data_IF_355611647417
#
_entry.id   IF_355611647417
#
_cell.length_a   1.000
_cell.length_b   1.000
_cell.length_c   1.000
_cell.angle_alpha   90.00
_cell.angle_beta   90.00
_cell.angle_gamma   90.00
#
_symmetry.space_group_name_H-M   'P 1'
#
loop_
_entity.id
_entity.type
_entity.pdbx_description
1 polymer ?
#
# COMPACT_ATOMS: atom_id res chain seq x y z
N UNK A 1 -22.17 -16.38 13.02
CA UNK A 1 -21.12 -16.21 13.57
C UNK A 1 -20.02 -15.48 12.55
N UNK A 2 -20.05 -13.86 12.26
CA UNK A 2 -18.80 -13.27 11.92
C UNK A 2 -17.69 -13.77 12.17
N UNK A 3 -16.50 -14.14 11.22
CA UNK A 3 -15.17 -14.39 11.77
C UNK A 3 -14.12 -13.41 12.07
N UNK A 4 -15.08 -12.36 12.04
CA UNK A 4 -14.30 -10.91 12.29
C UNK A 4 -14.81 -10.05 13.16
N UNK A 5 -15.22 -10.14 14.02
CA UNK A 5 -16.04 -9.64 14.96
C UNK A 5 -15.60 -9.43 16.75
N UNK A 6 -14.66 -9.14 16.98
CA UNK A 6 -13.51 -8.56 17.57
C UNK A 6 -13.45 -10.02 18.66
N UNK A 7 -14.23 -11.77 18.32
CA UNK A 7 -13.60 -12.28 19.21
C UNK A 7 -12.09 -13.51 19.04
N UNK A 8 -12.10 -13.84 20.22
CA UNK A 8 -10.73 -14.44 19.98
C UNK A 8 -10.24 -15.56 19.01
N UNK A 9 -9.49 -15.44 18.28
CA UNK A 9 -8.85 -15.92 17.09
C UNK A 9 -8.27 -15.37 16.27
N UNK A 10 -7.07 -15.75 15.68
CA UNK A 10 -6.41 -15.26 14.85
C UNK A 10 -7.06 -15.42 13.54
N UNK A 11 -6.79 -14.51 12.71
CA UNK A 11 -7.00 -14.30 11.44
C UNK A 11 -6.38 -15.16 10.40
N UNK A 12 -6.58 -15.88 9.92
CA UNK A 12 -5.83 -17.60 9.60
C UNK A 12 -5.65 -17.05 8.39
N UNK A 13 -4.39 -17.64 7.66
CA UNK A 13 -3.71 -16.90 6.56
C UNK A 13 -4.42 -17.27 5.05
N UNK A 14 -4.97 -17.80 5.08
CA UNK A 14 -6.62 -18.03 4.03
C UNK A 14 -7.27 -16.31 4.11
N UNK A 15 -8.14 -16.45 4.89
CA UNK A 15 -8.76 -15.11 5.07
C UNK A 15 -8.02 -14.11 4.84
N UNK A 16 -7.35 -13.73 5.19
CA UNK A 16 -6.07 -12.86 4.80
C UNK A 16 -5.60 -12.80 3.49
N UNK A 17 -5.34 -13.70 2.53
CA UNK A 17 -4.85 -14.00 1.08
C UNK A 17 -6.01 -13.56 0.57
N UNK A 18 -7.25 -13.87 0.52
CA UNK A 18 -8.78 -13.67 0.26
C UNK A 18 -9.29 -12.53 0.55
N UNK A 19 -8.75 -11.91 1.46
CA UNK A 19 -9.10 -10.41 1.25
C UNK A 19 -8.28 -9.33 0.61
N UNK A 20 -7.25 -10.27 0.57
CA UNK A 20 -6.27 -9.35 -0.39
C UNK A 20 -6.03 -8.93 -1.49
N UNK A 21 -6.24 -10.24 -2.34
CA UNK A 21 -6.79 -10.76 -3.07
C UNK A 21 -7.96 -10.12 -3.82
N UNK A 22 -9.21 -10.39 -3.30
CA UNK A 22 -10.40 -9.65 -3.39
C UNK A 22 -9.83 -8.23 -3.93
N UNK A 23 -9.28 -7.48 -2.58
CA UNK A 23 -9.19 -5.68 -2.95
C UNK A 23 -8.49 -5.81 -4.08
N UNK A 24 -7.64 -6.64 -4.57
CA UNK A 24 -6.58 -6.17 -6.13
C UNK A 24 -7.72 -6.56 -6.82
N UNK A 25 -8.34 -7.50 -7.04
CA UNK A 25 -9.74 -7.73 -8.09
C UNK A 25 -10.61 -7.03 -8.18
N UNK A 26 -11.30 -6.10 -7.25
CA UNK A 26 -12.13 -5.30 -7.43
C UNK A 26 -11.42 -3.25 -7.58
N UNK A 27 -10.41 -3.80 -7.10
CA UNK A 27 -9.27 -2.76 -7.99
C UNK A 27 -9.39 -2.87 -9.52
N UNK A 28 -8.40 -3.94 -9.67
CA UNK A 28 -8.45 -3.97 -11.29
C UNK A 28 -9.67 -4.00 -12.68
N UNK A 29 -10.57 -4.67 -11.95
CA UNK A 29 -12.08 -4.52 -12.23
C UNK A 29 -12.13 -3.03 -12.65
N UNK A 30 -12.54 -2.35 -11.30
CA UNK A 30 -12.08 -0.74 -11.33
C UNK A 30 -11.60 -0.33 -12.43
N UNK A 31 -10.23 -0.95 -12.42
CA UNK A 31 -9.21 0.22 -13.74
C UNK A 31 -9.88 -0.05 -15.50
N UNK A 32 -10.22 -1.44 -15.30
CA UNK A 32 -10.56 -2.06 -16.82
C UNK A 32 -11.53 -1.17 -17.08
N UNK A 33 -12.68 -1.13 -15.77
CA UNK A 33 -14.22 -0.04 -16.38
C UNK A 33 -13.78 1.46 -16.93
N UNK A 34 -12.92 1.95 -16.24
CA UNK A 34 -12.15 3.40 -16.58
C UNK A 34 -11.35 3.47 -17.61
N UNK A 35 -11.06 2.47 -18.38
CA UNK A 35 -10.33 1.77 -19.32
C UNK A 35 -9.14 2.83 -18.95
N UNK A 36 -8.61 2.87 -17.47
CA UNK A 36 -7.01 2.82 -17.21
C UNK A 36 -5.79 1.79 -17.25
N UNK A 37 -4.82 1.71 -18.05
CA UNK A 37 -4.07 1.04 -18.18
C UNK A 37 -3.36 0.41 -16.92
N UNK A 38 -3.35 -1.32 -16.64
CA UNK A 38 -2.82 -1.50 -15.21
C UNK A 38 -1.64 -2.14 -15.54
N UNK A 39 0.19 -1.75 -15.08
CA UNK A 39 1.24 -2.74 -15.12
C UNK A 39 1.04 -2.82 -13.27
N UNK A 40 1.27 -4.34 -13.75
CA UNK A 40 1.82 -4.86 -11.95
C UNK A 40 3.15 -5.66 -11.84
N UNK A 41 4.11 -4.92 -11.34
CA UNK A 41 5.23 -4.69 -10.97
C UNK A 41 5.45 -6.02 -9.73
N UNK A 42 6.43 -7.13 -10.38
CA UNK A 42 6.53 -8.34 -9.68
C UNK A 42 8.29 -8.24 -8.85
N UNK A 43 8.42 -8.89 -7.80
CA UNK A 43 9.72 -9.49 -7.21
C UNK A 43 10.23 -10.63 -8.08
N UNK A 44 11.24 -10.69 -8.65
CA UNK A 44 11.71 -11.58 -9.71
C UNK A 44 12.31 -13.14 -9.01
N UNK A 45 13.79 -12.16 -7.89
CA UNK A 45 14.51 -12.73 -7.02
C UNK A 45 14.09 -12.77 -5.58
N UNK A 46 14.49 -13.27 -4.75
CA UNK A 46 14.29 -15.16 -4.85
C UNK A 46 12.54 -14.96 -4.39
N UNK A 47 11.78 -14.57 -5.70
CA UNK A 47 10.16 -15.29 -5.44
C UNK A 47 10.04 -16.19 -6.94
N UNK A 48 9.08 -16.13 -6.72
CA UNK A 48 8.18 -17.33 -7.75
C UNK A 48 9.03 -16.58 -9.89
N UNK A 49 8.49 -17.38 -10.31
CA UNK A 49 9.59 -17.30 -11.62
C UNK A 49 8.66 -16.18 -12.78
N UNK A 50 9.41 -15.69 -13.56
CA UNK A 50 8.59 -14.96 -14.75
C UNK A 50 7.58 -15.51 -15.06
N UNK A 51 7.42 -16.78 -15.52
CA UNK A 51 6.12 -17.68 -16.16
C UNK A 51 5.25 -17.89 -15.14
N UNK A 52 5.59 -17.82 -13.92
CA UNK A 52 4.74 -18.06 -12.73
C UNK A 52 3.66 -16.99 -12.87
N UNK A 53 4.44 -15.50 -12.96
CA UNK A 53 3.97 -14.00 -12.19
C UNK A 53 3.08 -13.69 -13.98
N UNK A 54 3.50 -14.02 -15.18
CA UNK A 54 2.78 -14.03 -16.42
C UNK A 54 1.43 -15.07 -16.40
N UNK A 55 1.52 -15.86 -15.59
CA UNK A 55 0.16 -16.64 -15.14
C UNK A 55 -0.50 -16.55 -14.44
N UNK A 56 -0.11 -15.80 -13.27
CA UNK A 56 -1.05 -15.48 -12.35
C UNK A 56 -1.43 -13.92 -12.99
N UNK A 57 -1.02 -13.32 -14.08
CA UNK A 57 -2.12 -12.07 -14.22
C UNK A 57 -2.89 -12.91 -15.36
N UNK A 58 -2.63 -13.59 -16.49
CA UNK A 58 -3.56 -14.28 -16.91
C UNK A 58 -4.60 -15.08 -16.17
N UNK A 59 -4.90 -15.39 -15.31
CA UNK A 59 -5.34 -15.94 -14.30
C UNK A 59 -6.40 -15.27 -13.60
N UNK A 60 -5.68 -13.83 -13.27
CA UNK A 60 -6.47 -13.15 -12.84
C UNK A 60 -7.49 -12.14 -13.59
N UNK A 61 -6.86 -11.94 -15.08
CA UNK A 61 -7.37 -11.55 -16.72
C UNK A 61 -8.97 -12.97 -16.80
N UNK A 62 -8.70 -13.68 -16.46
CA UNK A 62 -9.31 -14.84 -17.33
C UNK A 62 -10.55 -14.99 -15.91
N UNK A 63 -10.13 -14.37 -14.75
CA UNK A 63 -11.35 -13.90 -13.43
C UNK A 63 -12.16 -12.91 -13.39
N UNK A 64 -11.43 -11.71 -14.65
CA UNK A 64 -12.03 -10.56 -14.65
C UNK A 64 -12.84 -10.68 -15.53
N UNK A 65 -12.93 -11.20 -16.82
CA UNK A 65 -13.39 -11.55 -17.93
C UNK A 65 -14.65 -12.56 -17.27
N UNK A 66 -14.36 -13.72 -16.59
CA UNK A 66 -15.90 -14.07 -16.05
C UNK A 66 -17.00 -13.65 -15.44
N UNK A 67 -16.49 -12.22 -14.91
CA UNK A 67 -16.98 -11.75 -14.10
C UNK A 67 -17.41 -10.57 -15.20
N UNK A 68 -17.43 -10.39 -16.46
CA UNK A 68 -17.98 -9.09 -17.19
C UNK A 68 -16.99 -8.33 -17.36
N UNK A 69 -15.83 -7.84 -17.06
CA UNK A 69 -14.45 -6.93 -17.40
C UNK A 69 -13.76 -7.33 -18.10
N UNK A 70 -13.98 -6.71 -19.71
CA UNK A 70 -13.27 -6.97 -20.46
C UNK A 70 -11.58 -6.48 -20.64
N UNK A 71 -10.72 -6.85 -20.71
CA UNK A 71 -9.67 -5.74 -19.84
C UNK A 71 -8.61 -5.46 -21.69
N UNK A 72 -9.46 -5.99 -22.62
CA UNK A 72 -8.94 -5.97 -24.13
C UNK A 72 -8.83 -4.52 -24.49
N UNK A 73 -9.99 -3.97 -24.01
CA UNK A 73 -10.41 -2.22 -23.93
C UNK A 73 -8.96 -0.92 -23.22
N UNK A 74 -8.26 -2.14 -22.35
CA UNK A 74 -6.60 -1.56 -22.26
C UNK A 74 -5.41 -2.47 -22.59
N UNK A 75 -5.23 -3.22 -23.90
CA UNK A 75 -4.94 -3.67 -24.16
C UNK A 75 -3.99 -4.78 -22.73
N UNK A 76 -5.19 -5.24 -22.13
CA UNK A 76 -4.56 -6.31 -21.04
C UNK A 76 -3.92 -5.84 -20.07
N UNK A 77 -4.22 -6.75 -18.39
CA UNK A 77 -2.91 -6.63 -17.16
C UNK A 77 -1.96 -6.70 -18.01
N UNK A 78 -1.11 -5.88 -17.47
CA UNK A 78 0.59 -6.36 -17.75
C UNK A 78 1.02 -6.74 -16.52
N UNK A 79 2.28 -7.89 -16.93
CA UNK A 79 3.03 -7.86 -15.70
C UNK A 79 4.22 -7.71 -16.08
N UNK A 80 5.17 -6.80 -15.30
CA UNK A 80 6.44 -6.38 -15.40
C UNK A 80 7.36 -6.77 -14.18
N UNK A 81 8.96 -6.91 -14.91
CA UNK A 81 9.90 -7.23 -13.51
C UNK A 81 9.80 -5.36 -12.60
N UNK A 82 9.87 -5.18 -11.16
CA UNK A 82 9.92 -4.41 -10.88
C UNK A 82 11.79 -4.08 -10.49
N UNK A 83 11.63 -2.63 -11.24
CA UNK A 83 12.87 -2.35 -11.88
C UNK A 83 14.31 -2.34 -10.35
N UNK A 84 15.19 -2.31 -10.22
CA UNK A 84 15.71 -3.13 -9.34
C UNK A 84 16.75 -1.21 -9.14
N UNK A 85 16.68 -0.72 -7.73
CA UNK A 85 17.38 0.64 -7.95
C UNK A 85 18.97 0.38 -7.16
N UNK A 86 19.56 0.85 -8.04
CA UNK A 86 21.33 0.75 -7.74
C UNK A 86 21.79 1.76 -6.58
N UNK A 87 22.24 1.98 -5.37
CA UNK A 87 22.35 2.49 -4.34
C UNK A 87 23.60 3.11 -4.62
N UNK A 88 24.23 2.81 -5.46
CA UNK A 88 25.91 2.57 -5.46
C UNK A 88 26.52 3.59 -6.58
N UNK A 89 25.23 3.71 -8.12
CA UNK A 89 24.84 4.37 -9.04
C UNK A 89 23.29 5.02 -9.59
N UNK A 90 23.27 5.85 -8.41
CA UNK A 90 22.29 6.57 -8.54
C UNK A 90 21.72 7.50 -9.58
N UNK A 91 22.97 7.61 -10.58
CA UNK A 91 22.64 8.80 -12.12
C UNK A 91 22.78 7.64 -13.14
N UNK A 92 22.71 6.16 -13.38
CA UNK A 92 22.51 5.29 -14.33
C UNK A 92 20.86 4.95 -13.88
N UNK A 93 20.58 5.40 -12.99
CA UNK A 93 18.98 4.57 -13.02
C UNK A 93 17.92 5.59 -13.04
N UNK A 94 16.95 5.52 -14.07
CA UNK A 94 16.10 6.59 -15.10
C UNK A 94 14.90 6.04 -13.92
N UNK A 95 14.85 6.72 -12.62
CA UNK A 95 13.66 6.03 -11.70
C UNK A 95 13.27 5.99 -9.98
N UNK A 96 14.52 6.97 -9.62
CA UNK A 96 14.72 6.64 -8.16
C UNK A 96 13.71 7.46 -7.39
N UNK A 97 12.80 8.05 -7.97
CA UNK A 97 11.22 8.25 -7.27
C UNK A 97 10.18 6.98 -7.93
N UNK A 98 9.02 7.22 -7.24
CA UNK A 98 7.77 6.97 -7.73
C UNK A 98 6.86 8.06 -7.92
N UNK A 99 6.28 8.72 -8.87
CA UNK A 99 5.26 9.80 -9.13
C UNK A 99 3.70 9.78 -8.94
N UNK A 100 3.30 10.40 -7.88
CA UNK A 100 2.02 10.47 -8.15
C UNK A 100 1.21 11.53 -8.73
N UNK A 101 0.59 11.37 -10.27
CA UNK A 101 0.41 12.60 -10.82
C UNK A 101 -1.13 13.30 -10.75
N UNK A 102 -1.17 14.42 -10.35
CA UNK A 102 -2.82 14.66 -10.08
C UNK A 102 -3.09 14.55 -11.57
N UNK A 103 -4.57 13.99 -11.63
CA UNK A 103 -5.61 13.87 -12.45
C UNK A 103 -5.31 13.04 -13.62
N UNK A 104 -4.00 11.52 -12.94
CA UNK A 104 -4.07 10.22 -14.22
C UNK A 104 -3.67 10.25 -15.31
N UNK A 105 -3.39 11.06 -16.11
CA UNK A 105 -3.10 10.98 -17.43
C UNK A 105 -1.66 10.01 -17.43
N UNK A 106 -1.46 8.75 -17.99
CA UNK A 106 -0.85 8.11 -18.77
C UNK A 106 -0.82 8.44 -19.71
N UNK A 107 0.14 10.21 -19.77
CA UNK A 107 1.11 10.50 -20.91
C UNK A 107 2.18 9.64 -21.19
N UNK A 108 2.40 9.11 -22.35
CA UNK A 108 3.85 8.36 -23.25
C UNK A 108 5.45 9.01 -22.13
N UNK A 109 5.16 10.49 -21.58
CA UNK A 109 6.39 10.75 -20.37
C UNK A 109 6.61 10.19 -19.77
N UNK A 110 7.11 8.79 -19.94
CA UNK A 110 7.81 7.77 -19.10
C UNK A 110 9.37 8.80 -18.71
N UNK A 111 8.93 9.42 -16.87
CA UNK A 111 9.96 10.22 -16.53
C UNK A 111 9.43 11.33 -17.24
N UNK A 112 8.56 11.89 -17.02
CA UNK A 112 8.78 13.76 -17.30
C UNK A 112 10.16 14.30 -16.12
N UNK A 113 11.14 14.48 -17.14
CA UNK A 113 12.14 15.27 -16.25
C UNK A 113 11.49 16.35 -15.93
N UNK A 114 11.78 16.54 -14.75
CA UNK A 114 11.65 17.74 -13.62
C UNK A 114 12.27 18.89 -14.78
N UNK A 115 11.20 20.20 -15.11
CA UNK A 115 11.51 21.13 -15.71
C UNK A 115 12.50 22.30 -14.75
N UNK A 116 14.01 22.01 -15.39
CA UNK A 116 14.69 22.61 -14.58
C UNK A 116 15.74 21.83 -13.65
N UNK A 117 16.76 21.70 -13.62
CA UNK A 117 17.98 20.76 -12.58
C UNK A 117 17.24 21.17 -11.38
N UNK A 118 16.61 20.40 -10.43
CA UNK A 118 16.31 20.65 -9.37
C UNK A 118 15.77 19.03 -8.75
N UNK A 119 15.00 18.69 -8.37
CA UNK A 119 14.37 17.50 -7.25
C UNK A 119 15.00 16.43 -7.24
N UNK A 120 15.55 16.16 -8.35
CA UNK A 120 16.25 14.82 -8.28
C UNK A 120 18.19 14.94 -8.12
N UNK A 121 18.40 15.54 -8.32
CA UNK A 121 20.22 16.48 -8.09
C UNK A 121 19.50 16.44 -6.76
N UNK A 122 18.62 17.85 -5.88
CA UNK A 122 18.40 17.52 -4.51
C UNK A 122 17.83 16.53 -3.64
N UNK A 123 17.39 15.18 -4.41
CA UNK A 123 16.67 14.15 -3.87
C UNK A 123 17.94 13.48 -3.82
N UNK A 124 19.12 13.43 -4.62
CA UNK A 124 20.72 12.87 -4.47
C UNK A 124 21.43 13.56 -3.53
N UNK A 125 21.07 15.09 -3.08
CA UNK A 125 22.23 16.23 -2.30
C UNK A 125 21.52 15.75 -0.64
N UNK A 126 19.76 15.73 -0.74
CA UNK A 126 19.67 15.31 0.39
C UNK A 126 19.42 13.57 0.87
N UNK A 127 19.76 13.03 -0.32
CA UNK A 127 20.44 11.54 0.34
C UNK A 127 21.78 11.58 1.07
N UNK A 128 22.44 12.47 0.02
CA UNK A 128 23.49 11.96 -0.04
C UNK A 128 24.20 12.95 1.68
N UNK A 129 23.82 13.92 1.85
CA UNK A 129 23.87 15.08 2.70
C UNK A 129 23.37 13.98 4.09
N UNK A 130 21.66 13.37 4.15
CA UNK A 130 21.23 13.19 5.39
C UNK A 130 22.13 11.89 5.50
N UNK A 131 22.77 10.88 4.71
CA UNK A 131 23.53 9.72 4.99
C UNK A 131 25.06 10.57 5.81
N UNK A 132 25.54 11.71 5.11
CA UNK A 132 27.02 12.34 5.67
C UNK A 132 26.33 12.08 7.01
N UNK A 133 25.30 12.86 7.49
CA UNK A 133 24.92 13.45 9.10
C UNK A 133 24.22 12.36 9.63
N UNK A 134 23.80 11.26 9.27
CA UNK A 134 23.82 9.64 9.98
C UNK A 134 21.87 10.17 10.55
N UNK A 135 21.52 11.11 9.95
CA UNK A 135 19.88 11.27 10.01
C UNK A 135 19.01 10.17 9.07
N UNK A 136 19.63 9.53 8.07
CA UNK A 136 19.01 8.85 7.36
C UNK A 136 19.69 7.27 7.28
N UNK A 137 19.34 6.59 7.86
CA UNK A 137 19.86 4.85 7.96
C UNK A 137 19.91 4.40 6.76
N UNK A 138 21.00 3.63 6.25
CA UNK A 138 21.53 2.60 5.02
C UNK A 138 20.62 1.52 4.78
N UNK A 139 20.27 0.87 6.01
CA UNK A 139 20.54 -0.27 6.46
C UNK A 139 18.40 -0.74 6.10
N UNK A 140 17.94 0.02 5.61
CA UNK A 140 16.46 0.08 5.88
C UNK A 140 15.60 -0.96 4.70
N UNK A 141 14.98 -1.89 4.88
CA UNK A 141 14.27 -2.53 4.23
C UNK A 141 12.10 -1.71 4.48
N UNK A 142 11.41 -1.09 3.32
CA UNK A 142 10.43 -0.79 3.53
C UNK A 142 10.60 0.44 4.12
N UNK A 143 11.14 1.32 4.37
CA UNK A 143 11.44 2.68 4.50
C UNK A 143 11.35 3.66 3.05
N UNK A 144 9.77 4.05 2.90
CA UNK A 144 9.75 5.16 1.67
C UNK A 144 9.58 6.55 2.17
N UNK A 145 10.21 7.53 1.54
CA UNK A 145 10.31 8.40 1.93
C UNK A 145 9.57 9.54 0.65
N UNK A 146 8.20 10.25 1.67
CA UNK A 146 7.87 11.18 0.91
C UNK A 146 8.54 12.27 0.32
N UNK A 147 8.30 12.92 -0.62
CA UNK A 147 8.68 14.07 -0.92
C UNK A 147 7.96 15.03 -2.22
N UNK A 148 7.58 16.13 -1.49
CA UNK A 148 6.96 16.96 -2.28
C UNK A 148 7.73 18.26 -3.19
N UNK A 149 7.16 18.32 -4.21
CA UNK A 149 7.83 19.27 -5.37
C UNK A 149 6.83 20.77 -5.37
N UNK A 150 6.92 21.48 -5.04
CA UNK A 150 6.52 22.43 -5.50
C UNK A 150 7.04 23.47 -6.53
N UNK A 151 6.94 23.50 -7.06
CA UNK A 151 7.49 24.45 -8.64
C UNK A 151 7.30 25.81 -8.65
N UNK A 152 6.61 26.31 -7.07
CA UNK A 152 6.38 28.12 -7.36
C UNK A 152 6.75 28.23 -6.54
N UNK A 153 7.50 27.56 -5.10
CA UNK A 153 8.17 27.94 -3.83
C UNK A 153 9.67 27.40 -4.26
N UNK A 154 10.12 26.46 -4.84
CA UNK A 154 11.02 25.49 -5.07
C UNK A 154 11.31 24.97 -3.33
N UNK A 155 10.35 24.78 -2.74
CA UNK A 155 10.89 23.93 -1.38
C UNK A 155 10.45 22.88 -1.19
N UNK A 156 11.52 21.77 -0.79
CA UNK A 156 10.85 20.30 -0.63
C UNK A 156 11.12 20.12 0.81
N UNK A 157 9.89 19.19 1.22
CA UNK A 157 9.60 18.64 2.14
C UNK A 157 9.95 17.10 2.18
N UNK A 158 10.50 16.50 3.11
CA UNK A 158 10.60 15.13 3.43
C UNK A 158 10.04 14.45 4.61
N UNK A 159 9.52 13.26 4.03
CA UNK A 159 8.48 12.93 5.55
C UNK A 159 8.81 11.34 5.00
N UNK A 160 9.20 10.64 6.44
CA UNK A 160 9.65 8.92 6.26
C UNK A 160 8.34 8.52 6.69
N UNK A 161 8.60 6.98 6.62
CA UNK A 161 7.22 6.38 7.11
C UNK A 161 7.20 6.32 8.38
N UNK A 162 5.68 6.74 9.17
CA UNK A 162 5.27 6.72 10.91
C UNK A 162 4.85 5.29 10.96
N UNK A 163 5.62 4.93 12.13
CA UNK A 163 5.16 3.74 13.08
C UNK A 163 4.09 4.37 13.82
N UNK A 164 3.17 3.41 14.47
CA UNK A 164 1.53 4.54 15.16
C UNK A 164 1.71 3.01 15.93
N UNK A 165 0.91 2.93 17.05
CA UNK A 165 -0.04 1.97 18.02
C UNK A 165 -1.43 2.59 17.21
N UNK A 166 -2.20 1.53 17.25
CA UNK A 166 -3.63 1.44 16.56
C UNK A 166 -4.64 0.56 17.44
N UNK A 167 -5.35 1.38 18.24
CA UNK A 167 -6.44 0.68 19.22
C UNK A 167 -7.54 -0.02 18.61
N UNK A 168 -7.74 -1.26 18.95
CA UNK A 168 -8.69 -1.96 17.89
C UNK A 168 -10.00 -1.59 18.24
N UNK A 169 -10.58 -0.88 19.41
CA UNK A 169 -11.43 -0.48 19.67
C UNK A 169 -11.98 1.37 19.12
N UNK A 170 -10.89 1.96 18.36
CA UNK A 170 -10.62 3.37 18.79
C UNK A 170 -11.03 4.06 17.45
N UNK A 171 -11.04 5.48 17.56
CA UNK A 171 -12.01 6.16 16.84
C UNK A 171 -11.67 5.88 14.96
N UNK A 172 -10.54 4.99 14.23
CA UNK A 172 -10.18 4.55 13.22
C UNK A 172 -11.01 3.58 12.51
N UNK A 173 -12.07 3.14 13.29
CA UNK A 173 -12.99 1.96 12.96
C UNK A 173 -12.54 1.12 13.95
N UNK A 174 -12.84 0.10 13.67
CA UNK A 174 -13.17 -1.46 14.71
C UNK A 174 -11.56 -2.09 13.86
N UNK A 175 -11.05 -2.47 14.44
CA UNK A 175 -9.43 -3.21 13.94
C UNK A 175 -9.89 -5.01 14.50
N UNK A 176 -9.33 -5.63 13.85
CA UNK A 176 -9.43 -7.44 13.72
C UNK A 176 -8.19 -7.19 15.15
N UNK A 177 -8.66 -8.32 16.06
CA UNK A 177 -7.52 -8.48 17.19
C UNK A 177 -6.86 -9.84 17.34
N UNK A 178 -5.59 -10.07 17.00
CA UNK A 178 -5.40 -11.28 16.86
C UNK A 178 -5.42 -11.83 18.27
N UNK A 179 -5.37 -11.44 19.50
CA UNK A 179 -4.33 -11.73 20.80
C UNK A 179 -3.12 -12.02 20.98
N UNK A 180 -2.76 -12.35 19.19
CA UNK A 180 -0.69 -12.63 19.36
C UNK A 180 -0.21 -11.02 19.85
N UNK A 181 0.54 -11.18 20.95
CA UNK A 181 1.50 -10.33 21.24
C UNK A 181 2.56 -9.29 20.20
N UNK A 182 2.58 -8.23 19.80
CA UNK A 182 3.04 -7.40 18.59
C UNK A 182 2.35 -7.95 17.50
N UNK A 183 1.04 -8.12 17.21
CA UNK A 183 0.42 -7.90 15.96
C UNK A 183 0.56 -6.57 15.21
N UNK A 184 1.16 -6.85 13.53
CA UNK A 184 1.54 -6.05 13.25
C UNK A 184 3.24 -5.10 13.19
N UNK A 185 3.89 -5.67 13.96
CA UNK A 185 4.99 -5.05 14.78
C UNK A 185 6.01 -6.00 13.27
N UNK A 186 6.69 -5.38 12.41
CA UNK A 186 7.54 -6.25 10.96
C UNK A 186 8.69 -6.97 11.74
N UNK A 187 9.09 -7.97 11.41
CA UNK A 187 10.27 -8.80 12.29
C UNK A 187 11.50 -9.04 11.08
N UNK A 188 13.27 -9.12 12.27
CA UNK A 188 14.02 -8.98 11.35
C UNK A 188 14.19 -10.94 11.18
N UNK A 189 13.38 -11.45 12.13
CA UNK A 189 13.56 -12.98 12.92
C UNK A 189 12.67 -13.53 13.43
N UNK A 190 12.99 -14.23 14.33
CA UNK A 190 11.89 -14.79 15.38
C UNK A 190 11.37 -13.74 15.92
N UNK A 191 12.25 -12.49 16.78
CA UNK A 191 11.45 -11.56 17.61
C UNK A 191 11.08 -10.29 16.71
N UNK A 192 9.90 -9.86 17.64
CA UNK A 192 9.53 -8.60 17.14
C UNK A 192 10.63 -7.68 17.48
N UNK A 193 11.06 -6.36 16.71
CA UNK A 193 11.65 -5.40 16.69
C UNK A 193 10.58 -4.06 16.70
N UNK A 194 10.96 -3.70 18.04
CA UNK A 194 10.24 -2.72 18.74
C UNK A 194 10.67 -1.27 18.32
N UNK A 195 11.90 -1.16 18.41
CA UNK A 195 13.39 -0.03 18.23
C UNK A 195 12.43 0.23 16.98
N UNK A 196 13.01 1.60 16.79
CA UNK A 196 12.51 2.21 15.24
C UNK A 196 13.81 2.09 14.47
N UNK A 197 14.09 0.86 13.64
CA UNK A 197 15.86 0.44 13.28
C UNK A 197 15.63 0.60 11.95
N UNK A 198 14.61 0.60 11.01
CA UNK A 198 14.05 0.47 9.65
C UNK A 198 13.59 1.82 8.93
N UNK A 199 14.40 2.64 9.05
CA UNK A 199 13.63 4.37 8.08
C UNK A 199 12.31 4.43 8.83
N UNK A 200 11.42 3.99 9.49
CA UNK A 200 10.64 4.53 9.80
C UNK A 200 10.41 5.01 11.16
N UNK A 201 9.70 6.01 11.30
CA UNK A 201 10.32 6.77 12.89
C UNK A 201 9.21 6.63 13.66
N UNK A 202 9.59 7.07 14.82
CA UNK A 202 8.70 6.50 16.07
C UNK A 202 8.95 7.86 16.95
N UNK A 203 7.99 8.85 17.21
CA UNK A 203 8.83 9.73 18.03
C UNK A 203 8.20 10.09 19.59
N UNK A 204 7.34 9.44 19.50
CA UNK A 204 6.89 9.23 21.43
C UNK A 204 7.39 8.15 22.14
N UNK A 205 8.31 7.19 21.33
CA UNK A 205 8.67 5.88 22.39
C UNK A 205 7.66 4.67 22.49
N UNK A 206 6.30 4.89 21.89
CA UNK A 206 5.16 4.22 22.46
C UNK A 206 5.08 3.17 22.54
N UNK A 207 5.79 2.67 20.98
CA UNK A 207 5.91 0.95 20.78
C UNK A 207 7.35 0.26 21.31
N UNK A 208 8.26 1.03 21.89
CA UNK A 208 9.29 0.66 22.40
C UNK A 208 8.80 0.38 23.82
N UNK A 209 7.97 1.01 24.16
CA UNK A 209 7.20 0.64 26.03
C UNK A 209 5.93 0.24 26.09
N UNK A 210 5.64 -0.66 24.53
CA UNK A 210 4.41 -1.25 24.26
C UNK A 210 4.64 -2.99 25.05
N UNK A 211 3.42 -3.30 25.67
CA UNK A 211 3.55 -4.86 26.16
C UNK A 211 2.83 -5.49 25.49
N UNK A 212 2.83 -4.90 23.95
CA UNK A 212 2.57 -5.68 22.60
C UNK A 212 0.82 -6.42 23.03
N UNK A 213 0.21 -5.99 23.48
CA UNK A 213 -1.61 -6.44 23.84
C UNK A 213 -2.26 -4.68 23.53
N UNK A 214 -3.29 -5.36 23.59
CA UNK A 214 -4.66 -4.55 23.20
C UNK A 214 -4.82 -3.24 21.95
N UNK A 215 -3.52 -3.16 21.20
CA UNK A 215 -3.64 -2.53 19.89
C UNK A 215 -2.47 -3.31 18.54
N UNK A 216 -2.45 -2.81 17.31
CA UNK A 216 -1.68 -2.95 16.45
C UNK A 216 -0.34 -1.87 15.88
N UNK A 217 0.28 -2.29 15.57
CA UNK A 217 1.52 -1.54 14.91
C UNK A 217 0.80 -1.49 13.54
N UNK A 218 0.62 0.03 13.08
CA UNK A 218 0.58 -0.04 11.74
C UNK A 218 1.66 1.17 11.02
N UNK A 219 2.13 1.50 9.99
CA UNK A 219 2.73 2.07 9.36
C UNK A 219 2.61 2.69 8.00
N UNK A 220 2.18 4.19 8.43
CA UNK A 220 2.42 5.05 7.60
C UNK A 220 3.56 5.22 6.09
N UNK A 221 3.63 5.12 5.41
CA UNK A 221 4.16 5.44 4.29
C UNK A 221 4.54 7.23 4.11
N UNK A 222 5.20 7.39 3.75
CA UNK A 222 5.97 9.00 3.07
C UNK A 222 5.05 9.55 2.27
N UNK A 223 4.98 8.61 1.44
CA UNK A 223 3.99 8.87 -0.19
C UNK A 223 2.84 9.50 0.53
N UNK A 224 1.98 9.29 1.47
CA UNK A 224 0.28 9.11 1.86
C UNK A 224 0.46 10.68 2.45
N UNK A 225 1.78 11.07 2.98
CA UNK A 225 1.91 12.69 3.69
C UNK A 225 2.62 13.64 2.58
N UNK A 226 2.64 12.73 1.41
CA UNK A 226 3.59 14.47 0.62
C UNK A 226 2.61 14.36 -0.77
N UNK A 227 1.44 13.43 -0.79
CA UNK A 227 -0.18 13.36 -1.18
C UNK A 227 -0.73 14.72 -0.58
N UNK A 228 -0.77 14.48 1.14
CA UNK A 228 -1.56 15.68 1.96
C UNK A 228 -0.86 17.04 1.93
N UNK A 229 0.18 17.25 1.71
CA UNK A 229 0.91 18.70 1.76
C UNK A 229 0.53 18.71 0.27
N UNK A 230 1.05 18.08 -0.64
CA UNK A 230 0.21 18.60 -2.34
C UNK A 230 -1.10 19.08 -2.49
N UNK A 231 -2.21 18.18 -1.50
CA UNK A 231 -3.49 18.74 -1.38
C UNK A 231 -3.30 19.97 -0.69
N UNK A 232 -3.20 20.33 0.20
CA UNK A 232 -3.20 21.29 0.83
C UNK A 232 -2.41 22.74 0.25
N UNK A 233 -1.49 22.57 -0.49
CA UNK A 233 -0.87 23.96 -1.51
C UNK A 233 -1.11 24.12 -2.89
N UNK A 234 -1.80 22.71 -3.69
CA UNK A 234 -2.55 23.03 -4.72
C UNK A 234 -2.17 21.88 -5.80
N UNK A 235 -3.04 22.19 -6.64
CA UNK A 235 -2.61 20.79 -7.79
C UNK A 235 -1.71 21.00 -8.76
N UNK A 236 -0.66 22.05 -8.83
CA UNK A 236 0.49 22.23 -9.21
C UNK A 236 1.46 21.30 -8.56
N UNK A 237 1.07 20.76 -7.51
CA UNK A 237 2.66 19.93 -6.67
C UNK A 237 2.63 19.05 -7.11
N UNK A 238 3.92 17.60 -6.96
CA UNK A 238 3.38 16.82 -7.51
C UNK A 238 4.23 15.84 -6.29
N UNK A 239 3.70 15.11 -5.96
CA UNK A 239 4.14 13.93 -4.55
C UNK A 239 5.13 12.51 -5.42
N UNK A 240 5.91 12.37 -4.66
CA UNK A 240 7.04 11.70 -5.25
C UNK A 240 7.41 10.86 -4.16
N UNK A 241 8.21 9.14 -4.28
CA UNK A 241 8.17 8.24 -3.16
C UNK A 241 9.80 7.96 -3.54
N UNK A 242 10.87 8.46 -2.32
CA UNK A 242 12.11 7.99 -3.13
C UNK A 242 12.42 6.86 -2.31
N UNK A 243 12.93 6.05 -2.80
CA UNK A 243 14.15 4.54 -2.27
C UNK A 243 15.64 5.64 -1.86
N UNK A 244 15.92 5.17 -0.63
CA UNK A 244 16.58 5.51 0.18
C UNK A 244 18.14 5.05 0.39
N UNK A 245 17.10 3.15 0.91
CA UNK A 245 18.37 2.43 1.80
C UNK A 245 18.79 1.36 1.26
N UNK A 246 19.92 0.42 1.36
CA UNK A 246 20.12 -0.71 0.49
C UNK A 246 19.19 -1.63 0.69
N UNK A 247 18.13 -2.11 1.32
CA UNK A 247 17.22 -3.00 1.86
C UNK A 247 15.88 -2.41 1.05
N UNK A 248 15.73 -1.19 0.83
CA UNK A 248 14.85 -1.03 0.09
C UNK A 248 14.94 -0.68 -1.92
N UNK A 249 15.22 -1.21 -2.07
CA UNK A 249 15.58 -1.21 -3.41
C UNK A 249 14.66 -1.28 -5.13
N UNK A 250 13.53 -0.40 -4.55
CA UNK A 250 12.60 -0.91 -5.49
C UNK A 250 11.69 0.42 -5.80
N UNK A 251 11.45 0.63 -7.31
CA UNK A 251 10.66 1.54 -7.79
C UNK A 251 9.79 1.75 -8.26
N UNK A 252 8.69 0.85 -7.16
CA UNK A 252 7.17 0.97 -7.37
C UNK A 252 6.23 0.99 -6.26
N UNK A 253 5.68 1.57 -5.99
CA UNK A 253 4.83 1.74 -4.83
C UNK A 253 3.75 0.26 -4.54
N UNK A 254 3.93 0.20 -3.22
CA UNK A 254 3.44 -1.06 -2.58
C UNK A 254 1.94 -1.40 -2.51
N UNK A 255 1.35 -2.27 -2.84
CA UNK A 255 -0.77 -1.85 -3.11
C UNK A 255 -1.29 -1.52 -1.96
N UNK A 256 -0.52 -0.73 -0.78
CA UNK A 256 -1.21 -0.08 0.33
C UNK A 256 -1.06 0.81 -0.53
N UNK A 257 0.07 1.55 -0.16
CA UNK A 257 0.26 3.16 -1.09
C UNK A 257 -0.63 3.27 -2.43
N UNK A 258 -0.89 2.66 -3.55
CA UNK A 258 -1.49 2.18 -4.69
C UNK A 258 -2.46 2.41 -4.19
N UNK A 259 -3.31 1.78 -3.52
CA UNK A 259 -4.88 1.81 -2.90
C UNK A 259 -5.11 3.26 -2.86
N UNK A 260 -4.48 3.93 -1.87
CA UNK A 260 -4.29 5.76 -1.27
C UNK A 260 -4.09 6.51 -2.07
N UNK A 261 -3.41 6.08 -3.45
CA UNK A 261 -2.92 7.12 -4.25
C UNK A 261 -3.82 7.31 -5.40
N UNK A 262 -4.47 6.05 -5.76
CA UNK A 262 -5.42 6.21 -6.76
C UNK A 262 -6.86 7.28 -5.88
N UNK A 263 -7.09 6.33 -4.79
CA UNK A 263 -8.37 7.37 -4.23
C UNK A 263 -8.26 8.74 -3.88
N UNK A 264 -7.07 8.96 -3.67
CA UNK A 264 -6.69 10.84 -3.59
C UNK A 264 -6.26 11.34 -5.20
N UNK A 265 -6.55 10.44 -6.32
CA UNK A 265 -6.35 10.97 -7.45
C UNK A 265 -4.62 11.47 -7.85
N UNK A 266 -3.92 10.46 -7.14
CA UNK A 266 -2.72 11.21 -7.54
C UNK A 266 -2.07 9.28 -8.15
N UNK A 267 -2.60 8.86 -9.08
CA UNK A 267 -2.06 7.18 -9.48
C UNK A 267 -0.51 7.13 -8.95
N UNK A 268 0.19 6.19 -8.98
CA UNK A 268 1.54 5.92 -9.13
C UNK A 268 2.24 5.28 -10.55
N UNK A 269 3.47 5.59 -10.80
CA UNK A 269 3.85 5.17 -11.68
C UNK A 269 4.45 4.04 -11.75
N UNK A 270 4.06 3.30 -10.99
CA UNK A 270 4.02 1.55 -10.83
C UNK A 270 3.87 1.39 -10.05
N UNK A 271 3.17 0.26 -9.83
CA UNK A 271 2.38 -0.70 -8.61
C UNK A 271 3.18 -1.68 -8.37
N UNK A 272 3.96 -2.11 -7.21
CA UNK A 272 3.94 -3.04 -6.76
C UNK A 272 3.62 -4.46 -6.03
N UNK A 273 3.41 -5.24 -6.70
CA UNK A 273 2.92 -6.61 -6.00
C UNK A 273 3.87 -7.34 -4.77
N UNK A 274 4.46 -6.79 -4.19
CA UNK A 274 5.91 -6.98 -3.24
C UNK A 274 5.15 -7.43 -1.83
N UNK A 275 5.27 -6.41 -0.53
CA UNK A 275 4.56 -6.81 0.88
C UNK A 275 4.25 -5.27 1.16
N UNK A 276 3.01 -4.99 1.50
CA UNK A 276 2.38 -3.94 2.25
C UNK A 276 2.22 -4.52 3.41
N UNK A 277 3.24 -4.71 4.19
CA UNK A 277 3.22 -4.97 5.86
C UNK A 277 2.82 -4.36 6.64
N UNK A 278 1.39 -4.37 7.51
CA UNK A 278 0.72 -3.77 8.37
C UNK A 278 0.90 -2.31 7.88
N UNK A 279 0.92 -1.79 6.72
CA UNK A 279 0.79 -0.60 6.09
C UNK A 279 -0.87 0.13 6.47
N UNK A 280 -0.75 1.05 6.53
CA UNK A 280 -2.18 2.03 7.20
C UNK A 280 -1.96 3.66 6.34
N UNK A 281 -3.69 4.17 6.41
CA UNK A 281 -3.58 5.31 5.96
C UNK A 281 -3.47 6.37 6.87
N UNK A 282 -3.60 7.87 6.41
CA UNK A 282 -3.06 9.19 7.30
C UNK A 282 -3.25 8.54 8.82
N UNK A 283 -2.89 9.33 9.98
CA UNK A 283 -3.43 8.97 11.50
C UNK A 283 -4.20 10.59 11.55
N UNK A 284 -5.21 10.08 12.00
CA UNK A 284 -6.59 10.70 11.94
C UNK A 284 -6.34 11.44 13.40
N UNK A 285 -5.81 10.82 14.01
CA UNK A 285 -5.29 11.14 16.01
C UNK A 285 -3.99 11.57 16.02
N UNK A 286 -3.17 13.14 15.89
CA UNK A 286 -1.94 12.83 15.87
C UNK A 286 -1.59 13.06 17.18
N UNK A 287 -2.12 13.16 18.14
CA UNK A 287 -1.12 13.43 19.88
C UNK A 287 0.21 12.79 19.79
N UNK A 288 0.84 12.13 18.58
CA UNK A 288 1.81 11.64 18.51
C UNK A 288 3.19 11.75 17.33
N UNK A 289 2.80 13.65 16.68
CA UNK A 289 3.56 13.87 15.89
C UNK A 289 3.44 15.63 15.99
N UNK A 290 4.66 16.46 16.60
CA UNK A 290 4.56 17.64 16.41
C UNK A 290 5.04 18.71 15.53
N UNK A 291 5.52 18.23 14.65
CA UNK A 291 5.69 18.86 13.27
C UNK A 291 4.74 19.07 11.96
N UNK A 292 3.84 19.24 12.24
CA UNK A 292 2.02 19.73 11.37
C UNK A 292 1.65 20.36 12.46
N UNK A 293 1.11 21.49 11.98
CA UNK A 293 0.23 22.93 12.42
C UNK A 293 -1.34 22.27 12.33
N UNK A 294 -1.60 22.08 13.46
CA UNK A 294 -2.89 20.98 13.52
C UNK A 294 -4.08 21.43 13.00
N UNK A 295 -4.62 22.51 13.33
CA UNK A 295 -6.41 23.00 12.89
C UNK A 295 -6.43 23.19 11.94
N UNK A 296 -5.88 22.82 10.84
CA UNK A 296 -6.36 22.35 9.49
C UNK A 296 -6.13 21.45 8.62
N UNK A 297 -5.31 20.71 9.13
CA UNK A 297 -4.73 19.62 8.84
C UNK A 297 -6.00 18.63 9.04
N UNK A 298 -6.69 18.22 10.38
CA UNK A 298 -7.25 16.74 10.29
C UNK A 298 -8.37 16.98 9.69
N UNK A 299 -9.32 17.72 9.44
CA UNK A 299 -10.33 17.24 8.15
C UNK A 299 -9.76 16.93 6.95
N UNK A 300 -8.69 17.64 6.50
CA UNK A 300 -8.08 16.96 5.29
C UNK A 300 -7.02 15.43 5.08
N UNK A 301 -6.88 15.22 6.23
CA UNK A 301 -6.66 13.83 7.01
C UNK A 301 -7.71 12.78 6.77
N UNK A 302 -9.00 13.39 7.31
CA UNK A 302 -10.20 12.28 7.70
C UNK A 302 -11.02 12.46 5.90
N UNK A 303 -10.92 13.95 5.21
CA UNK A 303 -11.22 13.35 3.87
C UNK A 303 -10.77 12.59 2.98
N UNK A 304 -9.11 12.71 2.92
CA UNK A 304 -8.22 11.52 2.21
C UNK A 304 -8.65 10.15 2.65
N UNK A 305 -8.86 10.15 4.09
CA UNK A 305 -8.74 8.55 4.69
C UNK A 305 -10.26 7.75 3.97
N UNK A 306 -11.56 8.62 4.02
CA UNK A 306 -12.83 8.43 3.58
C UNK A 306 -12.41 8.53 2.31
N UNK A 307 -11.92 9.29 1.63
CA UNK A 307 -11.99 8.55 -0.08
C UNK A 307 -11.41 6.84 -0.27
N UNK A 308 -10.16 7.24 0.32
CA UNK A 308 -9.37 5.48 0.55
C UNK A 308 -10.69 4.70 1.25
N UNK A 309 -11.33 4.78 2.27
CA UNK A 309 -12.20 4.12 2.61
C UNK A 309 -13.23 3.63 1.89
N UNK A 310 -13.82 4.41 1.52
CA UNK A 310 -14.79 4.33 0.15
C UNK A 310 -14.61 2.95 -0.49
N UNK A 311 -13.27 3.38 -1.47
CA UNK A 311 -13.02 3.35 -2.71
C UNK A 311 -12.42 1.60 -2.25
N UNK A 312 -11.87 1.28 -1.01
CA UNK A 312 -11.63 -0.39 -0.87
C UNK A 312 -12.37 -0.84 -0.36
N UNK A 313 -12.94 -0.20 0.59
CA UNK A 313 -14.54 -1.19 0.65
C UNK A 313 -15.33 -1.41 -0.70
N UNK A 314 -15.06 -0.68 -1.81
CA UNK A 314 -15.80 -1.36 -2.73
C UNK A 314 -15.03 -2.09 -3.64
N UNK A 315 -13.91 -1.89 -4.14
CA UNK A 315 -12.48 -3.11 -4.17
C UNK A 315 -13.24 -3.83 -3.62
N UNK A 316 -12.82 -4.37 -2.26
CA UNK A 316 -13.16 -6.04 -1.54
C UNK A 316 -14.70 -6.18 -1.63
N UNK A 317 -15.65 -5.75 -2.04
CA UNK A 317 -16.91 -5.90 -2.07
C UNK A 317 -16.82 -6.83 -3.58
N UNK A 318 -16.63 -5.89 -4.37
CA UNK A 318 -16.73 -6.23 -6.24
C UNK A 318 -15.69 -7.65 -6.29
N UNK A 319 -14.56 -7.38 -5.40
CA UNK A 319 -13.65 -8.48 -6.03
C UNK A 319 -14.07 -9.35 -4.79
N UNK A 320 -14.45 -9.82 -4.07
CA UNK A 320 -15.14 -10.65 -2.99
C UNK A 320 -16.17 -11.73 -4.12
N UNK A 321 -16.75 -10.83 -4.71
CA UNK A 321 -17.87 -11.36 -5.90
C UNK A 321 -16.83 -12.07 -6.87
N UNK A 322 -16.59 -11.11 -7.72
CA UNK A 322 -15.26 -12.01 -8.47
C UNK A 322 -14.91 -13.04 -8.40
N UNK A 323 -14.11 -13.04 -6.97
CA UNK A 323 -13.68 -14.55 -6.11
C UNK A 323 -14.62 -15.76 -6.13
N UNK A 324 -15.91 -15.17 -5.59
CA UNK A 324 -16.39 -16.12 -5.31
C UNK A 324 -17.56 -16.62 -6.95
N UNK A 325 -17.45 -16.08 -7.35
CA UNK A 325 -17.77 -16.68 -8.80
C UNK A 325 -16.75 -17.24 -9.70
N UNK A 326 -15.39 -16.53 -9.89
CA UNK A 326 -14.39 -17.29 -10.79
C UNK A 326 -13.94 -18.51 -10.28
N UNK A 327 -13.99 -19.26 -12.13
CA UNK A 327 -13.70 -20.89 -11.78
C UNK A 327 -11.87 -21.04 -11.48
N UNK A 328 -11.24 -19.87 -11.62
CA UNK A 328 -9.77 -20.03 -11.25
C UNK A 328 -9.32 -20.15 -10.13
N UNK A 329 -10.19 -19.83 -8.77
CA UNK A 329 -9.57 -19.71 -7.55
C UNK A 329 -9.87 -21.31 -6.78
N UNK A 330 -9.09 -21.59 -5.87
CA UNK A 330 -9.53 -22.87 -5.34
C UNK A 330 -10.89 -23.32 -4.11
N UNK A 331 -11.32 -24.17 -4.22
CA UNK A 331 -12.78 -23.86 -4.12
C UNK A 331 -12.73 -23.53 -2.19
N UNK A 332 -12.31 -23.98 -1.57
CA UNK A 332 -12.17 -22.77 -0.34
C UNK A 332 -11.84 -21.23 -0.08
N UNK A 333 -11.28 -20.82 -1.26
CA UNK A 333 -10.88 -19.58 -1.52
C UNK A 333 -11.89 -18.62 -1.61
N UNK A 334 -13.02 -19.70 -2.59
CA UNK A 334 -14.59 -19.03 -2.99
C UNK A 334 -15.27 -19.14 -2.49
N UNK A 335 -15.09 -20.25 -1.37
CA UNK A 335 -16.24 -20.13 -0.41
C UNK A 335 -15.95 -19.37 1.05
N UNK A 336 -14.75 -18.82 1.19
CA UNK A 336 -14.72 -17.45 1.98
C UNK A 336 -14.36 -16.25 1.65
N UNK A 337 -14.59 -16.58 0.27
CA UNK A 337 -14.94 -14.99 -0.64
C UNK A 337 -16.43 -14.97 -0.73
N UNK A 338 -16.95 -16.17 -0.87
CA UNK A 338 -19.02 -15.42 -0.39
C UNK A 338 -18.75 -15.25 1.20
N UNK A 339 -18.73 -15.47 1.78
CA UNK A 339 -18.53 -15.26 3.34
C UNK A 339 -17.91 -14.05 3.95
N UNK A 340 -16.40 -13.41 2.34
CA UNK A 340 -16.21 -11.96 2.89
C UNK A 340 -17.32 -11.25 2.19
N UNK A 341 -17.75 -11.36 1.18
CA UNK A 341 -19.06 -10.13 0.72
C UNK A 341 -20.11 -9.83 1.43
N UNK A 342 -20.53 -11.44 1.62
CA UNK A 342 -21.68 -10.95 3.21
C UNK A 342 -21.41 -9.98 4.41
N UNK A 343 -19.79 -10.31 4.83
CA UNK A 343 -19.19 -9.53 5.92
C UNK A 343 -19.11 -7.88 5.67
N UNK A 344 -18.73 -7.96 4.27
CA UNK A 344 -18.91 -6.50 3.97
C UNK A 344 -19.28 -5.99 3.50
N UNK A 345 -20.83 -6.74 2.85
CA UNK A 345 -22.15 -5.87 2.51
C UNK A 345 -22.97 -5.65 4.11
N UNK A 346 -22.56 -6.46 5.29
CA UNK A 346 -22.93 -6.04 6.43
C UNK A 346 -22.48 -4.78 7.16
N UNK A 347 -21.20 -5.08 7.14
CA UNK A 347 -20.60 -3.72 7.80
C UNK A 347 -20.03 -2.34 7.23
N UNK A 348 -20.61 -2.40 6.06
CA UNK A 348 -21.23 -0.96 4.98
C UNK A 348 -22.28 -0.78 5.65
N UNK A 349 -23.31 -1.67 5.44
CA UNK A 349 -24.84 -1.12 6.00
C UNK A 349 -24.82 -0.74 7.37
N UNK A 350 -24.22 -1.75 8.75
CA UNK A 350 -24.36 -1.39 9.94
C UNK A 350 -23.59 -0.28 10.28
N UNK A 351 -22.20 -0.29 10.34
CA UNK A 351 -20.81 0.97 10.50
C UNK A 351 -19.77 1.59 9.62
N UNK A 352 -20.72 1.21 8.32
CA UNK A 352 -20.05 2.05 7.12
C UNK A 352 -19.23 1.61 6.35
N UNK A 353 -18.54 2.39 5.65
CA UNK A 353 -17.48 2.04 4.41
C UNK A 353 -16.06 1.79 5.21
N UNK A 354 -15.58 2.70 6.48
CA UNK A 354 -14.51 2.53 6.87
C UNK A 354 -13.92 1.22 7.64
N UNK A 355 -14.85 0.44 8.09
CA UNK A 355 -14.83 -0.77 9.04
C UNK A 355 -15.11 -1.31 7.97
N UNK A 356 -15.91 -1.46 6.74
CA UNK A 356 -15.59 -2.93 5.76
C UNK A 356 -13.63 -2.60 5.58
N UNK A 357 -13.11 -1.42 5.23
CA UNK A 357 -11.96 -0.93 4.34
C UNK A 357 -11.02 -1.57 5.63
N UNK A 358 -11.63 -1.74 7.13
CA UNK A 358 -10.16 -1.96 7.76
C UNK A 358 -10.20 -3.28 7.75
N UNK A 359 -10.75 -4.27 7.14
CA UNK A 359 -11.18 -5.91 6.79
C UNK A 359 -9.18 -5.76 5.68
N UNK A 360 -8.85 -4.96 5.14
CA UNK A 360 -7.92 -4.86 4.47
C UNK A 360 -6.73 -4.38 5.12
N UNK A 361 -6.66 -3.37 5.95
CA UNK A 361 -6.00 -3.44 6.35
C UNK A 361 -5.13 -4.15 8.00
N UNK A 362 -6.19 -5.15 8.49
CA UNK A 362 -6.28 -6.09 8.74
C UNK A 362 -5.31 -7.32 8.69
N UNK A 363 -5.71 -7.65 7.00
CA UNK A 363 -5.41 -8.68 6.23
C UNK A 363 -3.51 -8.40 6.16
N UNK A 364 -3.16 -7.25 6.13
CA UNK A 364 -2.04 -6.72 6.07
C UNK A 364 -0.96 -6.92 7.13
N UNK A 365 -1.92 -7.41 8.04
CA UNK A 365 -0.64 -7.69 9.65
C UNK A 365 -0.51 -9.14 9.77
N UNK A 366 -0.59 -9.27 9.01
CA UNK A 366 -0.57 -10.99 8.40
C UNK A 366 0.74 -11.30 7.35
N UNK A 367 1.81 -10.80 7.28
CA UNK A 367 2.86 -10.47 6.85
C UNK A 367 3.17 -11.56 5.76
N UNK A 368 2.97 -11.84 4.26
CA UNK A 368 3.68 -12.04 3.53
C UNK A 368 3.63 -10.98 2.10
N UNK A 369 4.29 -11.91 1.01
CA UNK A 369 3.90 -10.55 -0.55
C UNK A 369 2.43 -11.06 -0.91
N UNK A 370 2.08 -10.36 -1.71
CA UNK A 370 0.97 -10.33 -2.31
C UNK A 370 0.91 -11.49 -3.70
N UNK A 371 2.37 -11.55 -4.01
CA UNK A 371 2.82 -12.70 -5.30
C UNK A 371 2.23 -13.71 -4.59
N UNK A 372 2.52 -14.23 -3.42
CA UNK A 372 2.30 -15.64 -2.90
C UNK A 372 0.91 -15.50 -2.62
N UNK A 373 0.65 -14.35 -2.25
CA UNK A 373 -1.30 -14.94 -1.73
C UNK A 373 -1.81 -14.76 -2.97
N UNK A 374 -1.83 -14.57 -4.27
CA UNK A 374 -2.27 -14.66 -5.35
C UNK A 374 -2.01 -16.27 -6.01
N UNK A 375 -0.62 -16.86 -5.52
CA UNK A 375 -0.17 -18.25 -6.18
C UNK A 375 -0.58 -19.34 -5.47
N UNK A 376 -1.51 -18.88 -4.05
CA UNK A 376 -2.20 -19.81 -3.23
C UNK A 376 -3.29 -19.71 -3.55
N UNK A 377 -3.71 -18.51 -3.98
CA UNK A 377 -5.33 -18.29 -4.13
C UNK A 377 -5.97 -19.10 -5.44
N UNK A 378 -5.00 -19.11 -6.58
CA UNK A 378 -5.30 -19.34 -7.45
C UNK A 378 -5.00 -20.81 -7.76
N UNK A 379 -5.73 -21.61 -8.62
CA UNK A 379 -6.09 -23.30 -9.07
C UNK A 379 -4.62 -23.89 -9.52
N UNK A 380 -4.17 -24.96 -8.77
CA UNK A 380 -2.75 -25.76 -9.82
C UNK A 380 -3.36 -25.95 -10.54
N UNK A 381 -2.54 -26.34 -11.75
CA UNK A 381 -0.78 -26.13 -11.97
C UNK A 381 -0.83 -24.73 -12.39
N UNK A 382 -0.01 -23.58 -12.24
CA UNK A 382 0.11 -22.54 -12.67
C UNK A 382 1.24 -22.35 -13.83
N UNK A 383 1.79 -23.49 -14.04
CA UNK A 383 2.75 -23.81 -15.28
C UNK A 383 2.54 -25.31 -15.89
#
# INVERSE_FOLDING_TARGET
MSLLDGQPGGLDPLHADVITVSTLLGFLATRVELLQPVTLHFEYEPGPTRRTHEAVVRRLDQALYSAGFDSGGIGGIKAQATEPYNPQDPRTTSGIAITGRPGGAASDDKHRPMRGLSSMAFAQDLLLGSRQQGAVTTQERGAYYGVVDDPVTEQVRMVSTVRRLIDYNGHEGRRWSAQTQYQGVIRAGPNPVLDPSWGSFERANLIRGWSGDRMVVGYCHGMNWAIQHCKLIGPWTTPYEVAVGNATTKLASCFGCTTFMYATGYPPSAIHLGRAESWVPLPTTLKDNPDFNFSEDTRMIQGLNDLWARDVASYLELGADIVAGAGVFEQGVRDVARQLLMQVKSRISTHGKRDAANLFLDALTVHDSETNRLVRALKKPLV
#
